data_IF_987116347318
#
_entry.id   IF_987116347318
#
_cell.length_a   1.000
_cell.length_b   1.000
_cell.length_c   1.000
_cell.angle_alpha   90.00
_cell.angle_beta   90.00
_cell.angle_gamma   90.00
#
_symmetry.space_group_name_H-M   'P 1'
#
loop_
_entity.id
_entity.type
_entity.pdbx_description
1 polymer ?
#
# COMPACT_ATOMS: atom_id res chain seq x y z
N UNK A 1 -64.00 -32.81 6.93
CA UNK A 1 -64.76 -30.95 6.94
C UNK A 1 -63.69 -29.82 6.54
N UNK A 2 -64.62 -29.27 5.35
CA UNK A 2 -64.63 -28.37 4.81
C UNK A 2 -63.74 -27.16 5.42
N UNK A 3 -62.93 -26.56 4.26
CA UNK A 3 -61.83 -25.54 3.91
C UNK A 3 -62.63 -24.24 4.34
N UNK A 4 -62.15 -22.98 4.10
CA UNK A 4 -62.00 -22.41 3.05
C UNK A 4 -60.79 -21.51 2.59
N UNK A 5 -60.73 -21.45 1.23
CA UNK A 5 -59.98 -21.00 0.15
C UNK A 5 -60.14 -19.16 0.75
N UNK A 6 -59.15 -18.09 0.63
CA UNK A 6 -58.75 -16.97 0.38
C UNK A 6 -57.93 -16.49 -0.78
N UNK A 7 -58.87 -16.16 -1.56
CA UNK A 7 -57.92 -15.20 -2.73
C UNK A 7 -57.97 -13.91 -2.15
N UNK A 8 -56.41 -13.72 -2.89
CA UNK A 8 -55.88 -12.15 -2.68
C UNK A 8 -55.77 -11.96 -3.52
N UNK A 9 -55.98 -10.60 -4.21
CA UNK A 9 -56.44 -10.14 -5.14
C UNK A 9 -54.51 -9.14 -5.84
N UNK A 10 -54.59 -9.26 -6.52
CA UNK A 10 -53.67 -8.64 -7.48
C UNK A 10 -54.16 -7.24 -7.32
N UNK A 11 -52.78 -6.73 -6.23
CA UNK A 11 -52.79 -4.99 -6.70
C UNK A 11 -51.88 -4.87 -7.73
N UNK A 12 -51.37 -4.18 -8.77
CA UNK A 12 -50.86 -3.52 -9.53
C UNK A 12 -51.24 -1.94 -8.96
N UNK A 13 -50.26 -2.01 -8.37
CA UNK A 13 -49.93 -0.12 -8.62
C UNK A 13 -48.59 0.06 -8.22
N UNK A 14 -47.89 0.89 -9.54
CA UNK A 14 -47.03 1.61 -9.82
C UNK A 14 -46.49 2.44 -8.67
N UNK A 15 -45.48 2.73 -8.25
CA UNK A 15 -44.91 3.53 -7.64
C UNK A 15 -43.13 3.65 -8.03
N UNK A 16 -42.88 4.61 -9.17
CA UNK A 16 -41.88 4.82 -9.51
C UNK A 16 -40.79 5.33 -8.72
N UNK A 17 -40.16 4.61 -7.65
CA UNK A 17 -39.43 5.28 -6.79
C UNK A 17 -37.95 5.63 -7.46
N UNK A 18 -37.67 6.86 -7.92
CA UNK A 18 -36.15 7.30 -8.74
C UNK A 18 -35.57 7.44 -7.12
N UNK A 19 -34.24 6.57 -7.21
CA UNK A 19 -33.26 6.26 -6.09
C UNK A 19 -32.52 6.89 -6.65
N UNK A 20 -32.38 8.39 -6.09
CA UNK A 20 -30.89 8.94 -6.07
C UNK A 20 -30.62 9.44 -5.13
N UNK A 21 -29.58 7.99 -5.44
CA UNK A 21 -27.82 7.65 -4.57
C UNK A 21 -27.23 9.29 -4.11
N UNK A 22 -26.58 10.16 -3.66
CA UNK A 22 -26.05 10.82 -3.37
C UNK A 22 -25.04 10.60 -4.60
N UNK A 23 -24.56 11.79 -5.23
CA UNK A 23 -23.20 11.70 -6.13
C UNK A 23 -22.30 11.63 -5.70
N UNK A 24 -22.30 10.15 -7.00
CA UNK A 24 -20.54 9.92 -6.97
C UNK A 24 -19.68 11.11 -6.77
N UNK A 25 -19.03 11.59 -5.87
CA UNK A 25 -17.91 12.40 -6.39
C UNK A 25 -17.17 12.11 -7.37
N UNK A 26 -17.22 12.64 -8.67
CA UNK A 26 -16.40 12.63 -9.63
C UNK A 26 -14.87 12.89 -8.81
N UNK A 27 -13.92 11.38 -9.51
CA UNK A 27 -12.80 11.89 -9.34
C UNK A 27 -12.33 12.90 -10.10
N UNK A 28 -12.42 13.99 -9.40
CA UNK A 28 -11.61 14.98 -10.38
C UNK A 28 -9.62 14.55 -10.68
N UNK A 29 -9.94 14.92 -11.94
CA UNK A 29 -8.15 14.85 -12.49
C UNK A 29 -7.63 15.80 -11.91
N UNK A 30 -6.62 14.65 -10.82
CA UNK A 30 -5.51 15.12 -9.90
C UNK A 30 -4.43 15.93 -10.80
N UNK A 31 -4.65 16.78 -11.84
CA UNK A 31 -3.75 17.71 -12.38
C UNK A 31 -2.43 18.00 -11.49
N UNK A 32 -2.03 17.41 -10.61
CA UNK A 32 -1.03 17.29 -9.71
C UNK A 32 0.11 18.36 -10.64
N UNK A 33 0.17 19.35 -10.55
CA UNK A 33 2.13 19.80 -10.95
C UNK A 33 2.69 19.50 -9.86
N UNK A 34 3.87 18.68 -10.62
CA UNK A 34 5.13 17.89 -9.86
C UNK A 34 5.54 18.98 -8.96
N UNK A 35 5.34 18.66 -7.74
CA UNK A 35 6.15 19.47 -6.39
C UNK A 35 7.08 20.82 -6.89
N UNK A 36 7.53 21.42 -6.90
CA UNK A 36 8.96 22.18 -6.53
C UNK A 36 9.24 22.99 -5.29
N UNK A 37 10.37 22.25 -5.03
CA UNK A 37 10.66 22.45 -3.30
C UNK A 37 11.83 22.01 -2.94
N UNK A 38 12.84 21.85 -1.64
CA UNK A 38 13.88 21.88 -1.37
C UNK A 38 14.70 20.57 -1.67
N UNK A 39 15.41 20.69 -2.23
CA UNK A 39 16.59 19.49 -2.50
C UNK A 39 16.36 17.79 -1.56
N UNK A 40 15.69 18.42 -0.66
CA UNK A 40 15.58 16.89 0.20
C UNK A 40 14.15 16.93 0.53
N UNK A 41 12.94 17.50 0.32
CA UNK A 41 11.50 17.22 -0.62
C UNK A 41 11.92 16.31 -1.69
N UNK A 42 11.97 16.66 -2.62
CA UNK A 42 12.44 15.79 -4.53
C UNK A 42 13.27 14.39 -3.76
N UNK A 43 14.44 14.50 -2.98
CA UNK A 43 15.35 13.10 -3.02
C UNK A 43 14.19 12.67 -1.69
N UNK A 44 13.56 13.15 -0.89
CA UNK A 44 12.68 12.22 -0.61
C UNK A 44 11.63 11.48 -0.79
N UNK A 45 10.86 12.58 -2.09
CA UNK A 45 9.60 11.80 -2.67
C UNK A 45 10.15 10.71 -3.66
N UNK A 46 11.32 11.23 -4.31
CA UNK A 46 12.16 10.13 -4.97
C UNK A 46 12.77 8.63 -4.61
N UNK A 47 12.70 8.60 -3.29
CA UNK A 47 12.85 7.30 -2.25
C UNK A 47 11.45 7.02 -1.77
N UNK A 48 10.63 7.17 -2.05
CA UNK A 48 8.89 7.07 -1.87
C UNK A 48 8.63 6.64 -3.11
N UNK A 49 8.40 6.85 -4.51
CA UNK A 49 8.23 6.50 -5.55
C UNK A 49 8.88 5.25 -5.78
N UNK A 50 10.24 5.14 -5.19
CA UNK A 50 10.97 3.48 -5.57
C UNK A 50 10.93 2.54 -4.85
N UNK A 51 9.91 2.90 -3.08
CA UNK A 51 8.99 2.42 -2.22
C UNK A 51 8.24 1.59 -2.79
N UNK A 52 7.27 2.28 -3.14
CA UNK A 52 6.23 1.91 -4.03
C UNK A 52 6.33 1.52 -4.62
N UNK A 53 6.87 1.35 -5.62
CA UNK A 53 7.56 0.10 -6.80
C UNK A 53 8.11 -0.88 -6.43
N UNK A 54 8.54 -0.93 -5.27
CA UNK A 54 9.13 -2.50 -4.37
C UNK A 54 7.34 -2.86 -3.93
N UNK A 55 7.04 -2.02 -3.24
CA UNK A 55 5.84 -2.53 -2.25
C UNK A 55 5.04 -3.29 -2.98
N UNK A 56 4.13 -2.39 -4.39
CA UNK A 56 4.07 -2.95 -5.40
C UNK A 56 4.44 -4.33 -5.86
N UNK A 57 5.92 -4.52 -6.36
CA UNK A 57 6.31 -5.86 -6.76
C UNK A 57 6.38 -6.97 -5.73
N UNK A 58 6.58 -6.66 -4.27
CA UNK A 58 6.25 -7.71 -3.15
C UNK A 58 5.49 -8.42 -3.48
N UNK A 59 3.68 -7.61 -3.33
CA UNK A 59 2.70 -8.52 -3.12
C UNK A 59 2.67 -8.97 -4.73
N UNK A 60 3.28 -8.75 -5.89
CA UNK A 60 3.20 -9.25 -6.74
C UNK A 60 4.13 -10.69 -6.73
N UNK A 61 5.53 -10.44 -5.63
CA UNK A 61 6.13 -11.79 -5.94
C UNK A 61 5.33 -12.84 -4.67
N UNK A 62 4.50 -12.76 -3.79
CA UNK A 62 3.69 -13.49 -2.90
C UNK A 62 2.58 -14.17 -3.40
N UNK A 63 1.80 -13.07 -4.43
CA UNK A 63 1.27 -13.72 -5.38
C UNK A 63 1.30 -14.69 -6.51
N UNK A 64 2.58 -14.52 -6.46
CA UNK A 64 3.25 -15.43 -7.99
C UNK A 64 3.45 -17.06 -6.90
N UNK A 65 4.13 -16.72 -6.06
CA UNK A 65 4.37 -18.64 -4.99
C UNK A 65 3.15 -19.39 -4.12
N UNK A 66 2.83 -17.82 -3.22
CA UNK A 66 1.48 -18.29 -2.35
C UNK A 66 -0.01 -19.05 -2.60
N UNK A 67 0.10 -20.17 -2.56
CA UNK A 67 -0.84 -20.69 -3.14
C UNK A 67 -2.14 -20.84 -1.36
N UNK A 68 -1.60 -20.09 -0.22
CA UNK A 68 -2.72 -20.32 0.70
C UNK A 68 -3.38 -18.98 0.73
N UNK A 69 -4.73 -19.78 0.72
CA UNK A 69 -5.81 -18.69 0.01
C UNK A 69 -5.93 -17.72 1.45
N UNK A 70 -5.71 -17.74 2.08
CA UNK A 70 -6.05 -16.43 3.00
C UNK A 70 -4.87 -15.40 3.03
N UNK A 71 -3.16 -15.99 2.67
CA UNK A 71 -2.43 -14.86 2.12
C UNK A 71 -2.86 -14.40 0.90
N UNK A 72 -3.61 -15.07 0.01
CA UNK A 72 -3.33 -14.41 -1.63
C UNK A 72 -4.93 -13.59 -1.37
N UNK A 73 -6.00 -13.66 -0.31
CA UNK A 73 -6.66 -12.48 0.04
C UNK A 73 -6.38 -11.50 0.61
N UNK A 74 -5.22 -11.53 1.49
CA UNK A 74 -4.45 -10.62 2.11
C UNK A 74 -3.04 -9.66 0.98
N UNK A 75 -2.63 -10.22 -0.07
CA UNK A 75 -1.69 -9.73 -0.74
C UNK A 75 -2.42 -8.83 -1.79
N UNK A 76 -4.08 -9.88 -2.30
CA UNK A 76 -4.71 -8.62 -2.82
C UNK A 76 -5.28 -7.43 -2.85
N UNK A 77 -5.85 -7.43 -1.35
CA UNK A 77 -6.41 -6.29 -1.30
C UNK A 77 -4.82 -5.34 -0.99
N UNK A 78 -4.26 -5.84 -0.12
CA UNK A 78 -3.17 -4.66 -0.12
C UNK A 78 -1.68 -4.24 -1.43
N UNK A 79 -1.70 -4.90 -2.16
CA UNK A 79 -1.76 -4.81 -3.69
C UNK A 79 -2.51 -3.57 -4.25
N UNK A 80 -3.93 -3.38 -4.05
CA UNK A 80 -5.01 -2.51 -4.45
C UNK A 80 -4.50 -1.20 -3.92
N UNK A 81 -3.75 -1.20 -2.34
CA UNK A 81 -3.57 0.19 -1.64
C UNK A 81 -2.29 0.45 -2.31
N UNK A 82 -1.31 -0.44 -2.51
CA UNK A 82 0.27 -0.02 -2.70
C UNK A 82 0.02 0.65 -4.42
N UNK A 83 -1.26 0.42 -5.18
CA UNK A 83 -1.15 0.93 -6.67
C UNK A 83 -1.43 2.49 -6.73
N UNK A 84 -2.68 2.12 -5.35
CA UNK A 84 -2.87 3.82 -4.89
C UNK A 84 -1.93 4.46 -4.36
N UNK A 85 -1.10 4.03 -3.75
CA UNK A 85 -0.08 5.19 -2.70
C UNK A 85 0.48 5.27 -4.04
N UNK A 86 1.37 4.69 -5.00
CA UNK A 86 1.99 4.45 -5.86
C UNK A 86 1.54 5.61 -7.06
N UNK A 87 0.43 5.80 -7.59
CA UNK A 87 -0.24 6.60 -8.30
C UNK A 87 0.14 7.79 -7.37
N UNK A 88 -0.63 8.06 -6.31
CA UNK A 88 -0.47 9.04 -5.24
C UNK A 88 1.05 9.50 -5.30
N UNK A 89 1.92 9.44 -5.17
CA UNK A 89 3.28 9.86 -5.03
C UNK A 89 3.59 9.86 -6.02
N UNK A 90 3.12 9.12 -6.89
CA UNK A 90 3.69 9.38 -8.28
C UNK A 90 3.83 11.19 -9.20
N UNK A 91 2.23 11.47 -8.78
CA UNK A 91 1.97 12.61 -9.00
C UNK A 91 2.38 13.97 -8.43
N UNK A 92 3.11 13.77 -7.12
CA UNK A 92 4.35 14.45 -6.66
C UNK A 92 5.56 14.61 -7.50
N UNK A 93 6.26 13.79 -7.89
CA UNK A 93 7.12 14.37 -8.82
C UNK A 93 7.50 13.60 -10.10
N UNK A 94 7.91 14.80 -10.74
CA UNK A 94 8.65 14.61 -12.19
C UNK A 94 8.82 13.26 -12.70
N UNK A 95 8.43 12.86 -14.15
CA UNK A 95 8.65 11.94 -14.73
C UNK A 95 10.50 11.92 -14.80
N UNK A 96 11.46 13.15 -14.79
CA UNK A 96 12.80 13.25 -15.18
C UNK A 96 13.54 13.25 -13.61
N UNK A 97 12.65 13.52 -13.06
CA UNK A 97 13.35 13.29 -10.94
C UNK A 97 13.07 11.76 -10.03
N UNK A 98 12.51 10.96 -11.18
CA UNK A 98 12.45 9.40 -10.35
C UNK A 98 13.71 9.00 -10.68
N UNK A 99 14.46 7.88 -9.77
CA UNK A 99 15.29 6.82 -9.88
C UNK A 99 15.49 6.34 -11.15
N UNK A 100 16.64 6.00 -11.45
CA UNK A 100 16.83 5.41 -12.75
C UNK A 100 16.87 3.85 -12.46
N UNK A 101 16.92 3.44 -11.11
CA UNK A 101 17.46 2.18 -10.67
C UNK A 101 15.66 1.83 -10.39
N UNK A 102 14.66 1.75 -11.04
CA UNK A 102 13.57 1.84 -10.93
C UNK A 102 12.92 -0.23 -11.29
N UNK A 103 14.06 -0.91 -11.92
CA UNK A 103 14.20 -1.95 -12.48
C UNK A 103 14.25 -2.56 -11.05
N UNK A 104 15.21 -2.36 -10.68
CA UNK A 104 16.36 -2.88 -9.88
C UNK A 104 15.10 -2.83 -8.26
N UNK A 105 14.21 -2.53 -8.34
CA UNK A 105 13.29 -1.38 -7.06
C UNK A 105 12.06 -2.90 -7.21
N UNK A 106 11.60 -3.21 -8.48
CA UNK A 106 10.88 -4.40 -8.90
C UNK A 106 11.29 -5.61 -8.53
N UNK A 107 12.71 -5.79 -9.07
CA UNK A 107 13.39 -7.25 -8.81
C UNK A 107 13.64 -7.28 -6.95
N UNK A 108 14.43 -6.22 -7.00
CA UNK A 108 14.03 -6.22 -5.26
C UNK A 108 13.02 -6.50 -4.72
N UNK A 109 11.59 -5.96 -4.81
CA UNK A 109 10.32 -6.06 -4.10
C UNK A 109 9.98 -7.68 -4.50
N UNK A 110 9.93 -7.70 -5.56
CA UNK A 110 9.69 -8.78 -5.96
C UNK A 110 10.18 -10.52 -5.58
N UNK A 111 11.42 -9.80 -4.97
CA UNK A 111 12.12 -11.17 -4.30
C UNK A 111 12.21 -11.10 -3.10
N UNK A 112 11.59 -9.84 -2.36
CA UNK A 112 10.90 -9.87 -1.04
C UNK A 112 10.04 -10.54 -0.81
N UNK A 113 8.79 -10.32 -1.61
CA UNK A 113 7.34 -11.23 -1.35
C UNK A 113 8.07 -12.51 -1.80
N UNK A 114 8.84 -12.80 -2.90
CA UNK A 114 8.60 -14.39 -3.48
C UNK A 114 9.17 -15.22 -2.42
N UNK A 115 10.40 -14.94 -1.92
CA UNK A 115 11.20 -15.71 -1.27
C UNK A 115 10.43 -15.99 0.34
N UNK A 116 10.27 -15.26 0.61
CA UNK A 116 9.59 -15.94 2.28
C UNK A 116 8.09 -16.75 2.09
N UNK A 117 7.49 -16.18 1.07
CA UNK A 117 6.32 -17.51 0.06
C UNK A 117 6.81 -19.07 0.23
N UNK A 118 7.87 -19.33 0.08
CA UNK A 118 8.49 -20.62 0.08
C UNK A 118 8.46 -21.38 1.51
N UNK A 119 8.52 -20.45 2.62
CA UNK A 119 8.13 -20.69 3.83
C UNK A 119 7.32 -20.97 4.44
N UNK A 120 5.50 -20.77 3.94
CA UNK A 120 4.79 -20.45 4.34
C UNK A 120 4.20 -19.04 4.84
N UNK A 121 3.54 -18.88 5.26
CA UNK A 121 1.92 -17.79 5.50
C UNK A 121 3.05 -16.80 6.37
N UNK A 122 3.65 -17.72 7.54
CA UNK A 122 3.88 -17.30 8.85
C UNK A 122 5.35 -15.96 8.48
N UNK A 123 6.25 -16.72 7.51
CA UNK A 123 7.30 -16.10 6.95
C UNK A 123 7.14 -14.47 5.90
N UNK A 124 6.04 -14.84 5.65
CA UNK A 124 4.96 -13.63 4.74
C UNK A 124 4.95 -12.51 5.62
N UNK A 125 4.66 -12.67 6.77
CA UNK A 125 3.46 -11.68 7.51
C UNK A 125 4.33 -10.98 8.45
N UNK A 126 5.36 -11.78 8.73
CA UNK A 126 6.78 -11.31 9.39
C UNK A 126 7.49 -10.33 8.47
N UNK A 127 7.59 -11.32 7.40
CA UNK A 127 8.45 -10.26 6.22
C UNK A 127 7.62 -8.57 6.08
N UNK A 128 6.23 -8.70 5.46
CA UNK A 128 5.37 -7.15 5.44
C UNK A 128 5.49 -6.56 6.52
N UNK A 129 5.07 -7.40 7.91
CA UNK A 129 5.36 -6.39 9.69
C UNK A 129 6.75 -5.65 8.98
N UNK A 130 7.62 -6.37 9.08
CA UNK A 130 9.04 -5.77 9.06
C UNK A 130 9.12 -4.41 8.07
N UNK A 131 8.90 -5.09 6.98
CA UNK A 131 8.66 -3.87 5.51
C UNK A 131 7.50 -2.55 6.05
N UNK A 132 6.64 -2.75 6.51
CA UNK A 132 5.36 -1.63 7.00
C UNK A 132 6.26 -0.79 8.42
N UNK A 133 6.54 -1.25 8.78
CA UNK A 133 7.37 -0.81 10.50
C UNK A 133 8.48 0.52 9.58
N UNK A 134 9.36 -0.40 8.81
CA UNK A 134 10.60 0.73 8.43
C UNK A 134 9.61 1.72 7.10
N UNK A 135 8.74 1.64 6.64
CA UNK A 135 7.58 2.43 5.70
C UNK A 135 7.51 3.79 6.72
N UNK A 136 6.56 3.03 7.26
CA UNK A 136 5.69 3.98 8.95
C UNK A 136 6.89 4.70 9.38
N UNK A 137 7.69 4.36 9.68
CA UNK A 137 8.92 4.96 10.51
C UNK A 137 9.87 6.21 8.86
N UNK A 138 10.09 5.99 8.43
CA UNK A 138 10.12 6.41 6.81
C UNK A 138 9.19 7.95 6.50
N UNK A 139 7.83 7.23 6.42
CA UNK A 139 7.33 8.23 6.09
C UNK A 139 6.58 9.77 7.69
N UNK A 140 6.78 8.86 8.70
CA UNK A 140 6.91 9.66 9.56
C UNK A 140 7.86 10.84 9.73
N UNK A 141 9.43 10.82 9.44
CA UNK A 141 10.13 11.79 9.48
C UNK A 141 10.29 12.87 8.66
N UNK A 142 9.18 12.26 7.25
CA UNK A 142 9.07 12.98 6.25
C UNK A 142 7.80 14.01 7.33
N UNK A 143 7.46 13.50 7.01
CA UNK A 143 5.82 14.57 8.02
C UNK A 143 6.13 15.20 9.10
N UNK A 144 7.16 14.70 9.66
CA UNK A 144 7.48 15.48 10.78
C UNK A 144 7.94 17.23 10.70
N UNK A 145 9.16 16.37 9.51
CA UNK A 145 9.81 17.48 8.86
C UNK A 145 9.20 18.93 7.95
N UNK A 146 7.59 18.03 7.43
CA UNK A 146 7.12 19.06 6.69
C UNK A 146 6.01 20.48 7.12
N UNK A 147 5.92 19.43 8.91
CA UNK A 147 5.55 20.41 9.75
C UNK A 147 5.95 21.17 10.40
N UNK A 148 7.49 21.01 10.56
CA UNK A 148 8.21 21.42 11.40
C UNK A 148 8.66 22.93 10.40
N UNK A 149 8.56 22.58 9.42
CA UNK A 149 9.05 23.67 8.06
C UNK A 149 8.06 24.31 7.34
N UNK A 150 6.39 24.10 7.84
CA UNK A 150 5.37 24.70 6.88
C UNK A 150 5.11 24.59 5.77
N UNK A 151 5.44 23.34 5.38
CA UNK A 151 6.04 23.17 3.95
C UNK A 151 4.65 22.22 3.17
N UNK A 152 3.96 22.47 1.90
CA UNK A 152 3.47 21.66 1.15
C UNK A 152 2.57 20.90 1.92
N UNK A 153 1.31 21.64 2.36
CA UNK A 153 -0.15 20.56 3.31
C UNK A 153 -0.39 19.41 2.52
N UNK A 154 -0.53 19.89 0.80
CA UNK A 154 -0.87 18.89 -0.35
C UNK A 154 -0.01 17.53 -0.12
N UNK A 155 1.04 17.42 0.12
CA UNK A 155 2.34 16.68 0.16
C UNK A 155 1.90 16.15 1.64
N UNK A 156 2.10 16.91 2.40
CA UNK A 156 1.55 16.16 3.96
C UNK A 156 -0.04 15.40 3.73
N UNK A 157 -1.03 15.87 3.86
CA UNK A 157 -2.17 15.18 3.40
C UNK A 157 -1.69 14.26 2.68
N UNK A 158 -1.22 13.60 1.95
CA UNK A 158 -1.08 12.76 0.87
C UNK A 158 0.05 11.31 1.55
N UNK A 159 1.28 12.21 2.25
CA UNK A 159 2.18 11.17 3.20
C UNK A 159 1.25 10.49 4.60
N UNK A 160 0.61 11.44 5.31
CA UNK A 160 -0.10 11.16 6.21
C UNK A 160 -1.58 10.03 6.08
N UNK A 161 -1.77 10.39 4.80
CA UNK A 161 -2.76 9.08 4.19
C UNK A 161 -2.20 7.98 4.01
N UNK A 162 -0.97 8.14 3.15
CA UNK A 162 -0.05 6.58 2.75
C UNK A 162 0.07 6.01 3.81
N UNK A 163 0.72 7.03 5.44
CA UNK A 163 1.18 6.22 6.06
C UNK A 163 0.18 5.71 7.15
N UNK A 164 -0.67 5.88 6.98
CA UNK A 164 -2.05 5.56 7.68
C UNK A 164 -2.47 4.24 7.04
N UNK A 165 -2.53 4.06 6.25
CA UNK A 165 -2.40 2.49 5.43
C UNK A 165 -1.34 1.56 5.60
N UNK A 166 -0.41 2.50 5.71
CA UNK A 166 1.12 0.86 6.14
C UNK A 166 0.94 0.48 7.33
N UNK A 167 0.13 1.54 8.78
CA UNK A 167 0.02 1.47 9.90
C UNK A 167 -0.91 -0.19 9.87
N UNK A 168 -2.17 -0.27 8.79
CA UNK A 168 -2.84 -1.07 8.98
C UNK A 168 -2.04 -2.03 8.25
N UNK A 169 -1.84 -1.92 7.28
CA UNK A 169 -1.09 -2.92 6.77
C UNK A 169 -0.16 -3.82 7.35
N UNK A 170 0.76 -3.19 8.69
CA UNK A 170 1.78 -3.69 9.24
C UNK A 170 0.96 -4.68 10.36
N UNK A 171 0.08 -3.73 11.32
CA UNK A 171 -0.44 -3.91 11.89
C UNK A 171 -1.51 -5.48 11.75
N UNK A 172 -2.26 -5.85 10.51
CA UNK A 172 -2.93 -6.95 9.91
C UNK A 172 -1.95 -8.01 9.72
N UNK A 173 -0.63 -7.83 9.09
CA UNK A 173 0.43 -8.83 8.87
C UNK A 173 0.93 -9.09 10.40
N UNK A 174 1.19 -8.37 11.38
CA UNK A 174 1.50 -8.76 12.89
C UNK A 174 0.11 -10.04 13.66
N UNK A 175 -1.03 -9.47 13.29
CA UNK A 175 -1.95 -9.68 13.98
C UNK A 175 -2.35 -11.57 13.26
N UNK A 176 -2.06 -11.86 11.57
CA UNK A 176 -2.29 -12.88 11.03
C UNK A 176 -1.02 -13.83 11.21
N UNK A 177 0.27 -13.49 12.13
CA UNK A 177 2.19 -13.85 11.78
C UNK A 177 1.49 -14.87 12.94
N UNK A 178 0.75 -14.89 13.87
CA UNK A 178 0.52 -16.09 14.83
C UNK A 178 1.28 -16.26 15.90
N UNK A 179 2.60 -17.48 15.58
CA UNK A 179 3.47 -17.43 16.10
C UNK A 179 4.82 -16.77 16.34
N UNK A 180 5.46 -16.52 16.66
CA UNK A 180 6.63 -15.61 16.93
C UNK A 180 8.03 -16.06 15.79
N UNK A 181 8.74 -15.50 15.46
CA UNK A 181 9.46 -15.51 14.56
C UNK A 181 10.33 -16.30 14.71
N UNK A 182 10.71 -17.44 14.05
CA UNK A 182 11.83 -18.49 13.91
C UNK A 182 13.25 -17.77 13.50
N UNK A 183 14.55 -18.64 13.67
CA UNK A 183 16.02 -17.90 13.51
C UNK A 183 16.39 -17.56 12.38
N UNK A 184 15.32 -18.51 11.60
CA UNK A 184 15.86 -17.56 10.09
C UNK A 184 15.00 -16.78 9.66
N UNK A 185 13.77 -16.07 9.89
CA UNK A 185 12.72 -15.01 9.70
C UNK A 185 13.18 -14.26 10.16
N UNK A 186 14.42 -14.02 11.62
CA UNK A 186 14.49 -12.91 12.22
C UNK A 186 15.90 -12.63 11.60
N UNK A 187 16.73 -13.28 10.69
CA UNK A 187 17.79 -13.03 10.23
C UNK A 187 17.18 -12.60 8.44
N UNK A 188 16.37 -13.17 8.12
CA UNK A 188 15.67 -12.35 6.73
C UNK A 188 15.25 -11.19 6.95
N UNK A 189 13.77 -10.81 8.09
CA UNK A 189 13.54 -9.54 8.44
C UNK A 189 14.83 -8.53 8.94
N UNK A 190 15.26 -9.08 9.27
CA UNK A 190 17.35 -8.20 9.37
C UNK A 190 17.64 -7.70 8.36
N UNK A 191 17.73 -8.33 7.38
CA UNK A 191 17.91 -8.42 6.09
C UNK A 191 17.28 -7.13 5.19
N UNK A 192 15.93 -7.66 5.28
CA UNK A 192 15.10 -6.44 5.16
C UNK A 192 15.03 -5.12 5.40
N UNK A 193 15.19 -5.01 6.46
CA UNK A 193 15.44 -3.91 6.90
C UNK A 193 16.39 -3.26 6.53
N UNK A 194 17.70 -3.98 6.56
CA UNK A 194 18.86 -3.36 5.98
C UNK A 194 18.84 -2.83 4.67
N UNK A 195 18.59 -4.20 3.77
CA UNK A 195 17.99 -3.55 2.37
C UNK A 195 17.02 -2.16 1.90
N UNK A 196 15.81 -2.71 2.73
CA UNK A 196 15.32 -0.66 2.55
C UNK A 196 15.90 0.47 2.80
N UNK A 197 16.62 -0.02 4.06
CA UNK A 197 17.75 1.38 4.44
C UNK A 197 18.83 2.35 3.33
N UNK A 198 19.24 0.69 2.34
CA UNK A 198 20.24 1.23 1.24
C UNK A 198 19.55 1.44 0.04
N UNK A 199 18.29 0.77 -0.07
CA UNK A 199 17.91 1.32 -1.29
C UNK A 199 16.99 3.03 -1.13
N UNK A 200 16.36 3.24 0.23
CA UNK A 200 16.45 4.74 0.58
C UNK A 200 17.40 5.46 0.12
N UNK A 201 18.88 5.15 0.54
CA UNK A 201 19.93 6.43 0.51
C UNK A 201 20.46 6.26 -1.29
N UNK A 202 20.65 4.99 -1.84
CA UNK A 202 20.66 5.14 -3.20
C UNK A 202 19.94 5.58 -4.07
N UNK A 203 17.82 5.13 -3.59
CA UNK A 203 16.91 5.99 -4.25
C UNK A 203 17.01 7.62 -4.09
N UNK A 204 17.55 7.92 -3.25
CA UNK A 204 18.12 9.37 -2.61
C UNK A 204 18.68 10.58 -3.70
N UNK A 205 19.54 9.42 -4.23
CA UNK A 205 21.09 9.61 -5.02
C UNK A 205 20.61 9.87 -6.19
N UNK A 206 20.29 8.68 -6.61
CA UNK A 206 20.05 8.55 -8.03
C UNK A 206 18.67 8.39 -9.08
#
# INVERSE_FOLDING_TARGET
MLGPNFLVKRNKDMVSSSNSGPPEKSSGDINAKAVSGPDWLLRDLRSDVAGEVGAVAIYQGILAVSRNPSVRIFAQNHLRSERRHLQLVSTLLGKKQRTLLTPVWRLAGFLTGALPSFFGANAIFHTICAVETFVDTHYQQQIDRLQAEALHPEVLSILESCRTDEIKHRDEAKDLSGAAAGFFTKIWTFNVNLGSRVAVMLARRI
#
